data_IF_156700117836
#
_entry.id   IF_156700117836
#
_cell.length_a   1.000
_cell.length_b   1.000
_cell.length_c   1.000
_cell.angle_alpha   90.00
_cell.angle_beta   90.00
_cell.angle_gamma   90.00
#
_symmetry.space_group_name_H-M   'P 1'
#
loop_
_entity.id
_entity.type
_entity.pdbx_description
1 polymer ?
#
# COMPACT_ATOMS: atom_id res chain seq x y z
N UNK A 1 21.37 -3.53 8.45
CA UNK A 1 20.42 -3.09 9.42
C UNK A 1 20.10 -3.08 10.76
N UNK A 2 19.38 -2.13 10.92
CA UNK A 2 19.35 -1.34 12.53
C UNK A 2 18.79 -2.37 13.24
N UNK A 3 19.15 -1.78 14.81
CA UNK A 3 18.78 -2.76 15.95
C UNK A 3 17.30 -2.59 16.67
N UNK A 4 16.70 -3.17 17.07
CA UNK A 4 15.63 -2.71 17.74
C UNK A 4 15.60 -1.30 19.31
N UNK A 5 16.81 -1.64 19.46
CA UNK A 5 17.46 -1.12 20.55
C UNK A 5 18.03 0.32 20.17
N UNK A 6 18.27 0.78 18.80
CA UNK A 6 18.68 1.42 17.78
C UNK A 6 17.14 2.64 17.33
N UNK A 7 16.36 1.50 16.69
CA UNK A 7 15.11 2.22 16.77
C UNK A 7 14.52 2.89 17.97
N UNK A 8 14.41 2.15 18.98
CA UNK A 8 13.80 2.67 20.04
C UNK A 8 14.18 3.79 20.79
N UNK A 9 15.86 4.00 20.89
CA UNK A 9 16.75 5.31 21.16
C UNK A 9 16.00 6.60 19.79
N UNK A 10 16.27 6.14 19.14
CA UNK A 10 15.63 7.38 17.77
C UNK A 10 14.85 7.81 18.30
N UNK A 11 13.16 7.07 18.07
CA UNK A 11 11.67 7.23 18.25
C UNK A 11 11.95 8.01 20.14
N UNK A 12 12.42 7.38 20.69
CA UNK A 12 12.16 8.19 22.16
C UNK A 12 12.92 9.57 22.27
N UNK A 13 13.87 9.81 21.42
CA UNK A 13 14.71 10.84 21.38
C UNK A 13 13.72 11.76 20.58
N UNK A 14 13.04 11.32 19.58
CA UNK A 14 12.31 12.26 18.79
C UNK A 14 10.89 12.68 19.39
N UNK A 15 9.98 11.87 19.84
CA UNK A 15 9.48 12.00 21.16
C UNK A 15 9.36 13.28 22.03
N UNK A 16 10.98 13.07 22.80
CA UNK A 16 11.05 13.95 23.60
C UNK A 16 11.55 15.44 22.80
N UNK A 17 12.26 15.25 21.71
CA UNK A 17 12.60 16.91 20.70
C UNK A 17 10.78 17.58 20.78
N UNK A 18 10.00 16.88 20.15
CA UNK A 18 8.44 16.78 20.04
C UNK A 18 8.08 17.16 21.43
N UNK A 19 7.86 16.81 22.17
CA UNK A 19 7.43 17.08 23.43
C UNK A 19 7.91 18.24 24.10
N UNK A 20 9.62 19.03 24.06
CA UNK A 20 10.02 20.04 24.27
C UNK A 20 10.02 21.40 23.28
N UNK A 21 9.36 21.04 22.21
CA UNK A 21 9.06 21.83 20.92
C UNK A 21 7.61 22.70 21.25
N UNK A 22 7.65 23.89 21.94
CA UNK A 22 6.20 24.54 21.60
C UNK A 22 5.57 24.78 20.48
N UNK A 23 6.27 24.53 19.47
CA UNK A 23 5.72 24.29 18.14
C UNK A 23 4.86 23.46 17.75
N UNK A 24 4.92 22.30 18.28
CA UNK A 24 4.57 21.25 18.49
C UNK A 24 3.59 21.45 19.39
N UNK A 25 1.79 21.20 19.35
CA UNK A 25 0.92 21.15 19.91
C UNK A 25 0.13 19.83 20.37
N UNK A 26 0.52 18.93 19.56
CA UNK A 26 -0.03 17.46 19.60
C UNK A 26 0.86 16.22 18.93
N UNK A 27 0.74 15.33 19.46
CA UNK A 27 1.90 13.98 19.01
C UNK A 27 1.11 13.20 19.15
N UNK A 28 1.07 12.49 17.88
CA UNK A 28 0.69 10.57 18.16
C UNK A 28 1.21 9.62 17.26
N UNK A 29 1.56 8.37 17.67
CA UNK A 29 2.10 7.64 16.90
C UNK A 29 0.77 6.96 16.37
N UNK A 30 1.65 6.57 14.61
CA UNK A 30 0.89 6.19 13.75
C UNK A 30 1.51 4.68 13.35
N UNK A 31 0.64 3.89 12.35
CA UNK A 31 1.31 3.17 11.76
C UNK A 31 0.93 1.98 12.46
N UNK A 32 2.17 0.56 12.34
CA UNK A 32 2.14 -0.60 13.40
C UNK A 32 2.28 -0.73 14.98
N UNK A 33 3.33 0.55 15.22
CA UNK A 33 3.17 0.18 16.71
C UNK A 33 2.12 0.93 17.35
N UNK A 34 1.15 1.64 16.94
CA UNK A 34 -0.08 2.32 16.91
C UNK A 34 -0.94 1.73 18.29
N UNK A 35 -0.44 0.25 17.50
CA UNK A 35 -1.31 -1.17 18.37
C UNK A 35 -0.46 -2.09 19.34
N UNK A 36 0.76 -1.47 19.24
CA UNK A 36 2.13 -2.43 20.01
C UNK A 36 2.23 -3.70 18.77
N UNK A 37 2.08 -3.92 17.94
CA UNK A 37 2.05 -4.66 16.86
C UNK A 37 3.31 -4.61 15.93
N UNK A 38 4.11 -4.00 16.63
CA UNK A 38 5.97 -3.70 16.04
C UNK A 38 6.36 -5.22 16.27
N UNK A 39 7.24 -5.37 14.99
CA UNK A 39 8.69 -6.78 15.06
C UNK A 39 9.60 -5.82 15.08
N UNK A 40 10.43 -6.69 14.70
CA UNK A 40 12.26 -6.17 14.17
C UNK A 40 12.34 -5.49 13.33
N UNK A 41 11.27 -5.63 12.39
CA UNK A 41 11.49 -4.99 11.03
C UNK A 41 10.69 -3.70 10.68
N UNK A 42 9.51 -3.17 11.79
CA UNK A 42 9.15 -1.72 11.75
C UNK A 42 9.86 -0.47 12.02
N UNK A 43 9.11 0.50 10.85
CA UNK A 43 10.11 1.58 10.83
C UNK A 43 9.55 2.91 11.96
N UNK A 44 9.86 4.04 11.94
CA UNK A 44 8.75 4.62 13.06
C UNK A 44 8.23 5.81 12.25
N UNK A 45 7.05 5.42 12.15
CA UNK A 45 6.06 6.63 11.80
C UNK A 45 4.94 7.72 13.31
N UNK A 46 5.72 8.93 13.25
CA UNK A 46 5.12 9.79 14.12
C UNK A 46 4.48 11.27 13.26
N UNK A 47 3.62 11.65 13.79
CA UNK A 47 2.97 12.68 13.16
C UNK A 47 2.40 13.74 14.05
N UNK A 48 2.68 15.05 14.24
CA UNK A 48 2.84 15.89 14.59
C UNK A 48 1.73 17.28 14.37
N UNK A 49 1.20 17.20 15.28
CA UNK A 49 -0.07 19.12 15.16
C UNK A 49 0.63 19.92 15.60
N UNK A 50 1.03 21.26 14.35
CA UNK A 50 1.79 22.08 14.57
C UNK A 50 0.63 23.51 14.66
N UNK A 51 1.68 24.07 16.09
CA UNK A 51 0.73 25.32 16.21
C UNK A 51 0.39 26.61 15.13
N UNK A 52 -0.97 26.82 15.35
CA UNK A 52 -1.38 27.66 14.03
C UNK A 52 -0.66 29.32 13.67
N UNK A 53 0.43 29.72 14.81
CA UNK A 53 2.06 30.66 15.00
C UNK A 53 3.16 30.06 14.21
N UNK A 54 3.57 28.93 13.67
CA UNK A 54 4.04 28.26 13.17
C UNK A 54 3.69 27.77 11.70
N UNK A 55 4.55 27.79 10.76
CA UNK A 55 4.59 27.11 9.58
C UNK A 55 4.94 26.14 9.41
N UNK A 56 3.96 24.98 9.02
CA UNK A 56 4.48 23.73 8.65
C UNK A 56 6.24 23.60 8.00
N UNK A 57 6.26 24.47 6.66
CA UNK A 57 7.90 24.57 5.62
C UNK A 57 8.69 24.56 7.30
N UNK A 58 8.59 26.01 7.93
CA UNK A 58 9.50 25.93 8.88
C UNK A 58 9.76 25.06 10.06
N UNK A 59 9.04 24.05 10.17
CA UNK A 59 9.06 23.26 10.96
C UNK A 59 9.91 21.96 10.24
N UNK A 60 9.38 21.44 9.17
CA UNK A 60 10.13 20.46 8.49
C UNK A 60 11.69 20.87 8.00
N UNK A 61 11.96 22.01 7.79
CA UNK A 61 13.39 22.64 7.74
C UNK A 61 14.15 22.14 9.23
N UNK A 62 13.37 22.37 10.23
CA UNK A 62 14.00 22.77 11.42
C UNK A 62 14.29 20.94 11.77
N UNK A 63 13.69 20.20 11.60
CA UNK A 63 13.21 18.79 12.08
C UNK A 63 14.30 18.11 11.19
N UNK A 64 14.72 18.45 9.70
CA UNK A 64 15.46 18.37 8.83
C UNK A 64 16.55 18.50 9.30
N UNK A 65 17.21 19.15 9.89
CA UNK A 65 18.48 19.70 10.32
C UNK A 65 18.62 18.91 11.48
N UNK A 66 17.83 18.79 12.53
CA UNK A 66 17.83 17.91 13.75
C UNK A 66 17.64 16.15 13.41
N UNK A 67 16.98 15.79 12.53
CA UNK A 67 17.82 14.45 11.95
C UNK A 67 18.62 13.88 10.96
N UNK A 68 19.18 15.23 10.10
CA UNK A 68 20.00 15.31 9.68
C UNK A 68 21.70 14.95 10.24
N UNK A 69 21.45 16.32 11.43
CA UNK A 69 22.58 16.71 12.37
C UNK A 69 22.91 15.19 13.80
N UNK A 70 21.40 14.87 13.61
CA UNK A 70 21.63 13.93 15.18
C UNK A 70 21.73 12.28 14.79
N UNK A 71 21.21 11.76 13.64
CA UNK A 71 21.01 10.73 13.49
C UNK A 71 21.44 10.28 12.12
N UNK A 72 22.36 10.93 11.73
CA UNK A 72 23.32 10.93 10.28
C UNK A 72 21.94 10.48 9.11
N UNK A 73 20.56 10.87 9.10
CA UNK A 73 19.47 10.85 8.52
C UNK A 73 19.29 11.53 6.89
N UNK A 74 19.12 10.75 6.10
CA UNK A 74 19.00 11.28 4.69
C UNK A 74 17.70 11.59 4.32
N UNK A 75 16.95 12.80 4.37
CA UNK A 75 15.72 13.03 3.27
C UNK A 75 15.33 12.00 2.20
N UNK A 76 14.81 11.53 1.79
CA UNK A 76 13.99 10.64 0.81
C UNK A 76 13.16 11.37 -0.20
N UNK A 77 12.10 12.06 0.51
CA UNK A 77 10.90 12.81 -0.57
C UNK A 77 9.95 13.31 0.35
N UNK A 78 8.78 14.26 -0.05
CA UNK A 78 8.25 14.60 0.37
C UNK A 78 6.01 13.94 -0.40
N UNK A 79 5.74 13.69 0.12
CA UNK A 79 4.02 13.34 0.11
C UNK A 79 3.55 14.16 1.16
N UNK A 80 2.76 15.19 -0.09
CA UNK A 80 1.48 15.66 0.56
C UNK A 80 -0.01 15.28 0.64
N UNK A 81 -0.75 15.41 1.43
CA UNK A 81 -2.29 14.97 1.49
C UNK A 81 -2.88 16.26 2.26
N UNK A 82 -3.99 17.10 1.45
CA UNK A 82 -4.16 18.31 1.91
C UNK A 82 -2.93 18.95 2.34
N UNK A 83 -3.36 19.64 3.98
CA UNK A 83 -2.17 20.60 4.67
C UNK A 83 -1.49 19.66 5.16
N UNK A 84 -1.64 18.03 5.41
CA UNK A 84 -0.33 17.66 5.97
C UNK A 84 0.75 17.23 5.23
N UNK A 85 2.13 17.67 5.75
CA UNK A 85 3.31 17.16 4.97
C UNK A 85 3.68 15.63 5.61
N UNK A 86 4.24 14.77 4.35
CA UNK A 86 4.51 13.36 5.56
C UNK A 86 5.95 13.57 4.31
N UNK A 87 7.23 14.04 5.41
CA UNK A 87 8.70 13.63 5.27
C UNK A 87 9.12 12.46 5.60
N UNK A 88 9.88 11.24 4.90
CA UNK A 88 10.39 10.37 4.43
C UNK A 88 11.48 9.97 5.00
N UNK A 89 12.31 9.76 5.56
CA UNK A 89 13.73 10.09 6.19
C UNK A 89 14.39 8.24 6.26
N UNK A 90 15.64 8.11 6.02
CA UNK A 90 16.36 7.05 5.88
C UNK A 90 17.40 7.02 7.13
N UNK A 91 17.83 6.55 7.69
CA UNK A 91 18.96 6.85 8.63
C UNK A 91 19.64 5.45 8.66
N UNK A 92 20.39 4.88 9.86
CA UNK A 92 21.54 4.13 9.59
C UNK A 92 20.70 2.92 9.83
N UNK A 93 21.87 1.73 9.04
CA UNK A 93 20.69 0.77 9.06
C UNK A 93 19.60 0.30 8.18
N UNK A 94 19.44 1.40 7.84
CA UNK A 94 18.21 1.18 6.69
C UNK A 94 16.68 1.51 7.54
N UNK A 95 16.99 2.07 8.72
CA UNK A 95 16.01 2.45 9.69
C UNK A 95 14.83 4.05 8.94
N UNK A 96 13.83 3.14 8.62
CA UNK A 96 12.77 4.48 8.25
C UNK A 96 12.60 4.70 9.38
N UNK A 97 12.28 6.42 8.82
CA UNK A 97 11.77 7.10 9.62
C UNK A 97 11.01 7.99 9.30
N UNK A 98 9.07 7.94 9.23
CA UNK A 98 8.06 8.84 8.59
C UNK A 98 7.70 9.80 9.59
N UNK A 99 7.92 11.02 9.30
CA UNK A 99 7.23 12.42 10.19
C UNK A 99 6.55 13.40 9.32
N UNK A 100 5.24 13.48 10.04
CA UNK A 100 4.14 13.97 9.41
C UNK A 100 3.96 15.44 10.18
N UNK A 101 3.84 16.41 9.65
CA UNK A 101 2.98 17.76 10.10
C UNK A 101 1.65 18.29 9.58
N UNK A 102 0.89 18.20 10.74
CA UNK A 102 -0.01 18.81 9.97
C UNK A 102 -0.45 20.04 10.92
N UNK A 103 -1.45 21.06 10.13
CA UNK A 103 -1.75 22.17 11.04
C UNK A 103 -2.63 21.47 12.32
N UNK A 104 -2.37 22.31 13.50
CA UNK A 104 -3.28 21.46 13.86
C UNK A 104 -4.71 21.52 14.21
N UNK A 105 -5.61 22.23 13.78
CA UNK A 105 -7.11 22.42 13.46
C UNK A 105 -6.87 20.80 12.16
N UNK A 106 -6.06 20.48 11.95
CA UNK A 106 -6.36 19.08 10.58
C UNK A 106 -5.63 18.01 11.14
N UNK A 107 -4.87 17.93 12.63
CA UNK A 107 -4.00 17.04 13.21
C UNK A 107 -5.15 15.89 14.03
N UNK A 108 -5.26 14.63 13.25
CA UNK A 108 -5.85 13.80 14.22
C UNK A 108 -6.39 12.19 12.90
N UNK A 109 -6.67 11.19 13.29
CA UNK A 109 -6.34 9.76 12.58
C UNK A 109 -7.45 9.94 12.03
N UNK A 110 -6.60 9.37 10.65
CA UNK A 110 -7.20 8.89 9.03
C UNK A 110 -7.19 7.24 9.11
N UNK A 111 -7.22 6.82 10.17
CA UNK A 111 -7.47 5.24 9.88
C UNK A 111 -7.42 4.43 11.57
N UNK A 112 -7.64 3.31 11.73
CA UNK A 112 -7.43 3.10 12.84
C UNK A 112 -5.85 2.69 14.05
N UNK A 113 -4.97 2.68 12.98
CA UNK A 113 -3.53 3.28 13.31
C UNK A 113 -3.01 4.47 14.00
N UNK A 114 -3.56 4.53 14.98
CA UNK A 114 -3.18 6.06 15.39
C UNK A 114 -3.47 6.04 17.21
N UNK A 115 -2.55 6.23 17.83
CA UNK A 115 -2.39 6.59 19.65
C UNK A 115 -1.50 7.98 19.61
N UNK A 116 -2.76 8.46 20.50
CA UNK A 116 -2.02 10.01 20.53
C UNK A 116 -1.25 9.76 22.06
N UNK A 117 -0.28 10.74 21.60
CA UNK A 117 0.33 10.94 22.97
C UNK A 117 0.57 12.05 24.43
N UNK A 118 0.04 13.28 23.47
CA UNK A 118 -0.14 14.16 24.12
C UNK A 118 -0.65 15.09 22.93
N UNK A 119 -1.98 16.14 23.77
CA UNK A 119 -2.26 17.68 22.83
C UNK A 119 -4.03 17.16 22.63
N UNK A 120 -4.32 17.78 21.86
CA UNK A 120 -6.30 17.40 21.25
C UNK A 120 -5.58 16.48 19.82
N UNK A 121 -6.64 15.87 19.33
CA UNK A 121 -7.01 15.79 17.84
C UNK A 121 -8.10 16.16 17.30
N UNK A 122 -8.45 15.83 16.19
CA UNK A 122 -9.82 16.56 15.24
C UNK A 122 -10.54 15.25 14.83
N UNK A 123 -11.67 15.10 15.04
CA UNK A 123 -12.29 13.96 14.00
C UNK A 123 -11.96 13.88 12.82
N UNK A 124 -11.52 12.83 12.15
CA UNK A 124 -11.53 12.81 10.94
C UNK A 124 -12.49 11.27 10.15
N UNK A 125 -13.43 11.70 8.61
CA UNK A 125 -13.66 11.05 8.51
C UNK A 125 -13.08 9.87 8.02
N UNK A 126 -13.40 8.52 8.34
CA UNK A 126 -12.74 7.26 7.82
C UNK A 126 -12.43 7.00 6.27
N UNK A 127 -11.69 6.71 5.63
CA UNK A 127 -11.50 6.06 4.30
C UNK A 127 -12.45 5.46 4.38
N UNK A 128 -13.13 5.39 3.14
CA UNK A 128 -14.10 4.78 2.64
C UNK A 128 -14.01 3.13 2.30
N UNK A 129 -14.27 1.93 2.64
CA UNK A 129 -13.84 0.74 2.31
C UNK A 129 -13.98 0.60 0.57
N UNK A 130 -13.22 -0.32 -0.53
CA UNK A 130 -13.40 -0.32 -2.00
C UNK A 130 -14.50 -1.20 -1.82
N UNK A 131 -15.78 -0.80 -2.64
CA UNK A 131 -16.33 -2.37 -2.69
C UNK A 131 -15.62 -3.59 -3.46
N UNK A 132 -15.90 -4.89 -3.20
CA UNK A 132 -15.83 -6.33 -4.01
C UNK A 132 -16.07 -5.51 -5.25
N UNK A 133 -16.94 -5.47 -5.76
CA UNK A 133 -17.75 -4.71 -7.50
C UNK A 133 -16.13 -4.23 -7.90
N UNK A 134 -15.83 -2.96 -7.19
CA UNK A 134 -14.92 -2.07 -7.84
C UNK A 134 -13.56 -2.34 -8.29
N UNK A 135 -13.18 -3.47 -7.14
CA UNK A 135 -11.50 -4.25 -7.26
C UNK A 135 -12.21 -5.03 -8.03
N UNK A 136 -13.24 -6.08 -8.18
CA UNK A 136 -13.02 -6.81 -9.49
C UNK A 136 -13.16 -6.18 -10.74
N UNK A 137 -13.46 -5.32 -11.43
CA UNK A 137 -13.90 -4.32 -12.36
C UNK A 137 -11.90 -3.60 -12.62
N UNK A 138 -11.59 -2.99 -11.27
CA UNK A 138 -9.79 -2.99 -12.14
C UNK A 138 -9.16 -4.60 -12.20
N UNK A 139 -9.57 -5.68 -11.77
CA UNK A 139 -8.51 -6.72 -12.08
C UNK A 139 -9.21 -6.88 -13.49
N UNK A 140 -10.33 -7.17 -14.13
CA UNK A 140 -10.63 -7.37 -14.57
C UNK A 140 -9.96 -6.46 -16.04
N UNK A 141 -9.78 -5.00 -15.59
CA UNK A 141 -9.46 -4.33 -16.65
C UNK A 141 -7.59 -4.79 -16.54
N UNK A 142 -7.18 -4.43 -15.73
CA UNK A 142 -5.57 -5.28 -16.11
C UNK A 142 -5.67 -6.09 -16.53
N UNK A 143 -6.11 -7.42 -16.74
CA UNK A 143 -6.27 -8.32 -17.20
C UNK A 143 -6.51 -7.93 -18.89
N UNK A 144 -7.49 -7.61 -19.86
CA UNK A 144 -7.77 -6.72 -20.56
C UNK A 144 -6.54 -6.12 -21.02
N UNK A 145 -6.13 -5.13 -20.49
CA UNK A 145 -5.04 -4.31 -20.84
C UNK A 145 -2.99 -5.27 -20.57
N UNK A 146 -3.38 -6.74 -20.35
CA UNK A 146 -2.39 -7.05 -20.41
C UNK A 146 -2.80 -7.82 -21.76
N UNK A 147 -3.56 -8.10 -21.78
CA UNK A 147 -3.92 -9.24 -23.64
C UNK A 147 -3.35 -7.85 -24.34
N UNK A 148 -4.37 -7.13 -24.40
CA UNK A 148 -3.65 -5.53 -25.51
C UNK A 148 -2.19 -5.41 -26.09
N UNK A 149 -1.65 -5.28 -24.26
CA UNK A 149 0.06 -5.12 -25.04
C UNK A 149 0.58 -6.13 -25.00
N UNK A 150 0.21 -7.11 -24.88
CA UNK A 150 0.87 -9.00 -25.12
C UNK A 150 0.32 -8.81 -26.88
N UNK A 151 -0.80 -8.62 -27.14
CA UNK A 151 -1.05 -8.83 -29.10
C UNK A 151 -0.16 -7.53 -30.30
N UNK A 152 0.38 -6.32 -29.54
CA UNK A 152 1.14 -5.22 -29.68
C UNK A 152 2.73 -5.64 -29.01
N UNK A 153 2.91 -6.49 -28.79
CA UNK A 153 4.02 -7.23 -28.90
C UNK A 153 4.90 -6.59 -27.48
N UNK A 154 4.27 -5.92 -26.54
CA UNK A 154 4.43 -5.35 -25.73
C UNK A 154 4.74 -5.52 -24.38
N UNK A 155 5.62 -6.65 -24.25
CA UNK A 155 5.25 -7.92 -23.30
C UNK A 155 5.74 -7.25 -22.00
N UNK A 156 6.93 -6.63 -21.53
CA UNK A 156 7.20 -5.85 -20.46
C UNK A 156 5.30 -5.06 -19.90
N UNK A 157 4.93 -4.13 -20.56
CA UNK A 157 3.65 -3.97 -20.21
C UNK A 157 3.23 -4.89 -20.24
N UNK A 158 2.83 -6.21 -20.57
CA UNK A 158 1.67 -6.88 -20.52
C UNK A 158 2.14 -7.45 -19.20
N UNK A 159 3.26 -8.06 -18.77
CA UNK A 159 3.86 -8.28 -17.44
C UNK A 159 3.29 -7.36 -16.58
N UNK A 160 3.65 -6.21 -17.05
CA UNK A 160 3.58 -5.23 -15.45
C UNK A 160 1.67 -5.19 -15.78
N UNK A 161 0.57 -5.10 -16.36
CA UNK A 161 -0.76 -5.19 -16.23
C UNK A 161 -1.34 -6.75 -15.68
N UNK A 162 0.10 -8.06 -16.34
CA UNK A 162 -0.66 -8.85 -15.01
C UNK A 162 -0.49 -9.45 -14.24
N UNK A 163 0.37 -8.79 -13.28
CA UNK A 163 1.15 -8.86 -12.00
C UNK A 163 -0.09 -7.46 -11.19
N UNK A 164 -0.53 -6.76 -11.93
CA UNK A 164 -1.42 -5.32 -10.99
C UNK A 164 -2.80 -6.63 -10.94
N UNK A 165 -2.85 -7.29 -11.97
CA UNK A 165 -4.57 -8.24 -12.06
C UNK A 165 -4.29 -9.40 -11.03
N UNK A 166 -3.34 -9.80 -10.73
CA UNK A 166 -3.10 -10.72 -9.77
C UNK A 166 -3.27 -9.93 -8.21
N UNK A 167 -2.67 -9.18 -8.34
CA UNK A 167 -2.09 -8.03 -7.10
C UNK A 167 -4.25 -8.06 -6.65
N UNK A 168 -4.78 -7.77 -7.54
CA UNK A 168 -6.41 -7.10 -7.47
C UNK A 168 -7.51 -8.51 -6.84
N UNK A 169 -6.42 -9.57 -7.42
CA UNK A 169 -7.03 -10.85 -7.03
C UNK A 169 -6.54 -11.30 -5.88
N UNK A 170 -5.98 -10.85 -5.61
CA UNK A 170 -5.32 -11.20 -3.69
C UNK A 170 -5.84 -10.22 -3.14
N UNK A 171 -6.13 -8.79 -3.55
CA UNK A 171 -6.77 -8.14 -2.92
C UNK A 171 -8.42 -8.11 -2.42
N UNK A 172 -8.77 -8.55 -3.58
CA UNK A 172 -10.43 -9.05 -4.04
C UNK A 172 -10.60 -10.42 -2.27
N UNK A 173 -9.44 -11.13 -2.41
CA UNK A 173 -9.62 -12.30 -1.48
C UNK A 173 -9.38 -11.81 0.10
N UNK A 174 -8.33 -11.00 -0.26
CA UNK A 174 -8.05 -10.02 1.41
C UNK A 174 -9.61 -9.20 1.80
N UNK A 175 -10.53 -8.78 0.85
CA UNK A 175 -11.61 -7.75 1.53
C UNK A 175 -12.75 -9.00 1.76
N UNK A 176 -13.04 -10.08 0.77
CA UNK A 176 -13.78 -11.00 1.40
C UNK A 176 -13.69 -11.25 2.47
N UNK A 177 -12.71 -11.47 3.11
CA UNK A 177 -12.26 -12.03 4.68
C UNK A 177 -12.12 -10.74 5.91
N UNK A 178 -12.34 -9.39 5.41
CA UNK A 178 -11.64 -8.45 6.17
C UNK A 178 -10.55 -8.59 6.65
N UNK A 179 -9.35 -8.90 5.71
CA UNK A 179 -7.91 -8.91 5.90
C UNK A 179 -7.56 -7.50 5.44
N UNK A 180 -6.23 -7.02 5.21
CA UNK A 180 -5.76 -5.58 4.72
C UNK A 180 -5.32 -5.62 3.52
N UNK A 181 -6.24 -4.95 2.54
CA UNK A 181 -5.92 -4.58 1.36
C UNK A 181 -4.63 -3.71 0.97
N UNK A 182 -4.34 -3.20 1.78
CA UNK A 182 -3.33 -2.22 1.47
C UNK A 182 -1.83 -2.61 1.01
N UNK A 183 -1.36 -2.01 -0.03
CA UNK A 183 0.32 -2.76 0.16
C UNK A 183 0.72 -4.25 -0.08
N UNK A 184 -0.28 -5.09 -0.36
CA UNK A 184 -0.38 -6.49 -0.29
C UNK A 184 0.20 -7.26 1.59
N UNK A 185 -0.41 -6.33 2.16
CA UNK A 185 -0.28 -6.39 3.83
C UNK A 185 -0.78 -7.86 4.43
N UNK A 186 -1.97 -7.92 3.91
CA UNK A 186 -3.01 -8.95 4.59
C UNK A 186 -3.06 -10.53 3.35
N UNK A 187 -1.77 -10.08 1.97
CA UNK A 187 -1.31 -11.46 1.18
C UNK A 187 -0.98 -12.76 2.21
N UNK A 188 0.22 -12.57 2.80
CA UNK A 188 0.32 -13.47 3.30
C UNK A 188 -0.24 -14.30 4.69
N UNK A 189 -1.46 -13.14 4.71
CA UNK A 189 -1.85 -13.88 6.27
C UNK A 189 -3.89 -14.45 5.82
N UNK A 190 -3.66 -14.71 3.84
CA UNK A 190 -4.43 -15.73 3.36
C UNK A 190 -4.32 -17.35 3.54
N UNK A 191 -5.01 -17.98 4.10
CA UNK A 191 -5.30 -19.26 3.93
C UNK A 191 -4.26 -20.04 2.69
N UNK A 192 -3.79 -20.39 2.67
CA UNK A 192 -2.34 -21.33 1.71
C UNK A 192 -3.48 -22.05 0.11
N UNK A 193 -4.80 -22.30 0.66
CA UNK A 193 -5.74 -23.09 -0.38
C UNK A 193 -6.15 -21.70 -1.12
N UNK A 194 -5.87 -21.00 -0.64
CA UNK A 194 -6.17 -19.61 -1.21
C UNK A 194 -5.28 -18.47 -2.31
N UNK A 195 -4.12 -19.22 -1.70
CA UNK A 195 -2.86 -18.62 -2.19
C UNK A 195 -2.55 -19.17 -3.10
N UNK A 196 -2.98 -21.01 -3.68
CA UNK A 196 -2.29 -21.86 -3.89
C UNK A 196 -3.62 -21.82 -5.60
N UNK A 197 -4.44 -21.08 -5.76
CA UNK A 197 -5.25 -20.62 -6.83
C UNK A 197 -4.31 -19.77 -8.06
N UNK A 198 -3.87 -18.79 -7.38
CA UNK A 198 -2.58 -18.01 -7.92
C UNK A 198 -1.52 -18.22 -8.03
N UNK A 199 -1.02 -19.39 -7.53
CA UNK A 199 0.52 -19.92 -7.54
C UNK A 199 1.48 -19.70 -9.11
N UNK A 200 -0.19 -20.29 -10.15
CA UNK A 200 0.38 -19.81 -11.31
C UNK A 200 0.46 -19.05 -12.37
N UNK A 201 -0.18 -17.58 -11.40
CA UNK A 201 -0.51 -16.81 -12.30
C UNK A 201 0.94 -15.76 -12.28
N UNK A 202 2.09 -16.46 -11.95
CA UNK A 202 2.90 -15.46 -11.80
C UNK A 202 4.27 -15.95 -13.29
N UNK A 203 4.19 -14.91 -13.88
CA UNK A 203 4.77 -15.00 -15.24
C UNK A 203 6.36 -15.28 -14.90
N UNK A 204 6.71 -16.77 -15.51
CA UNK A 204 8.09 -17.49 -15.51
C UNK A 204 9.15 -16.52 -16.35
N UNK A 205 8.60 -16.26 -17.43
CA UNK A 205 9.84 -16.37 -18.65
C UNK A 205 8.72 -14.45 -19.60
N UNK A 206 9.70 -14.12 -19.83
CA UNK A 206 8.81 -12.92 -20.89
C UNK A 206 8.34 -13.38 -22.34
N UNK A 207 7.36 -13.62 -22.26
CA UNK A 207 6.84 -14.32 -23.28
C UNK A 207 5.33 -14.50 -23.51
N UNK A 208 4.81 -14.26 -24.63
CA UNK A 208 3.14 -14.21 -25.37
C UNK A 208 2.46 -15.48 -23.98
N UNK A 209 3.19 -16.48 -24.85
CA UNK A 209 2.80 -17.79 -24.05
C UNK A 209 2.34 -18.01 -22.64
N UNK A 210 3.65 -17.35 -21.80
CA UNK A 210 3.85 -17.10 -20.13
C UNK A 210 2.50 -16.13 -19.87
N UNK A 211 2.04 -15.30 -20.52
CA UNK A 211 1.57 -13.38 -20.40
C UNK A 211 0.20 -14.52 -20.62
N UNK A 212 -0.75 -15.29 -21.59
CA UNK A 212 -1.71 -16.31 -21.50
C UNK A 212 -2.04 -17.30 -20.11
N UNK A 213 -0.50 -18.00 -20.27
CA UNK A 213 -0.80 -18.78 -19.09
C UNK A 213 -1.33 -18.22 -17.85
N UNK A 214 -0.39 -17.38 -17.75
CA UNK A 214 -0.60 -15.99 -16.64
C UNK A 214 -1.88 -15.62 -16.19
N UNK A 215 -2.58 -15.32 -17.35
CA UNK A 215 -4.25 -14.63 -17.41
C UNK A 215 -5.28 -15.66 -17.24
N UNK A 216 -4.99 -17.07 -17.20
CA UNK A 216 -5.86 -18.23 -17.19
C UNK A 216 -6.20 -18.69 -16.19
N UNK A 217 -4.55 -18.68 -15.21
CA UNK A 217 -4.35 -18.81 -13.85
C UNK A 217 -4.92 -18.04 -12.96
N UNK A 218 -5.06 -16.76 -13.22
CA UNK A 218 -5.93 -15.83 -12.21
C UNK A 218 -7.18 -15.81 -13.03
N UNK A 219 -7.41 -16.49 -13.88
CA UNK A 219 -9.75 -15.99 -14.58
C UNK A 219 -9.84 -17.53 -13.63
N UNK A 220 -9.22 -18.74 -13.46
CA UNK A 220 -9.55 -19.99 -12.90
C UNK A 220 -9.95 -20.03 -11.35
N UNK A 221 -8.71 -19.45 -10.75
CA UNK A 221 -8.98 -18.86 -9.59
C UNK A 221 -9.77 -18.17 -8.64
N UNK A 222 -10.32 -17.09 -9.97
CA UNK A 222 -11.85 -16.21 -9.34
C UNK A 222 -12.57 -16.90 -8.37
N UNK A 223 -13.57 -18.24 -9.07
CA UNK A 223 -14.22 -18.68 -8.44
C UNK A 223 -14.50 -19.21 -6.68
N UNK A 224 -12.84 -19.34 -6.72
CA UNK A 224 -12.26 -20.05 -5.11
C UNK A 224 -11.90 -18.84 -3.95
N UNK A 225 -12.56 -17.85 -4.86
CA UNK A 225 -12.41 -16.25 -3.64
C UNK A 225 -13.56 -16.50 -2.59
N UNK A 226 -14.99 -16.04 -3.44
CA UNK A 226 -15.96 -16.18 -2.48
C UNK A 226 -17.25 -15.85 -3.23
N UNK A 227 -18.43 -16.39 -2.78
CA UNK A 227 -19.67 -16.70 -3.74
C UNK A 227 -19.88 -15.42 -4.25
N UNK A 228 -19.66 -13.99 -4.03
CA UNK A 228 -20.08 -12.65 -4.87
C UNK A 228 -18.86 -12.84 -5.68
N UNK A 229 -17.58 -13.35 -5.33
CA UNK A 229 -16.69 -13.06 -6.31
C UNK A 229 -17.03 -14.10 -7.46
N UNK A 230 -17.47 -15.13 -7.18
CA UNK A 230 -18.03 -16.21 -7.86
C UNK A 230 -19.05 -15.75 -9.32
N UNK A 231 -20.23 -15.00 -8.43
CA UNK A 231 -21.42 -14.91 -9.43
C UNK A 231 -20.86 -13.82 -10.13
N UNK A 232 -20.00 -12.83 -9.97
CA UNK A 232 -19.26 -11.74 -10.74
C UNK A 232 -18.38 -12.14 -11.92
N UNK A 233 -17.87 -13.46 -11.37
CA UNK A 233 -17.09 -13.95 -12.44
C UNK A 233 -17.98 -14.69 -13.71
N UNK A 234 -19.19 -15.50 -13.37
CA UNK A 234 -20.17 -16.15 -13.65
C UNK A 234 -20.74 -15.16 -14.69
N UNK A 235 -21.25 -13.82 -14.33
CA UNK A 235 -21.37 -12.73 -15.40
C UNK A 235 -20.80 -12.18 -16.70
N UNK A 236 -19.13 -12.74 -16.55
CA UNK A 236 -18.44 -12.45 -17.58
C UNK A 236 -17.95 -13.29 -17.91
N UNK A 237 -18.22 -14.65 -18.19
CA UNK A 237 -17.60 -15.66 -18.89
C UNK A 237 -17.03 -15.78 -19.88
N UNK A 238 -17.71 -15.36 -20.14
CA UNK A 238 -17.66 -15.25 -21.67
C UNK A 238 -16.11 -14.21 -22.32
N UNK A 239 -16.33 -12.95 -21.73
CA UNK A 239 -15.37 -12.46 -21.79
C UNK A 239 -13.80 -12.89 -21.43
N UNK A 240 -14.24 -13.28 -20.13
CA UNK A 240 -13.02 -13.95 -19.55
C UNK A 240 -12.25 -15.12 -20.29
N UNK A 241 -13.28 -16.21 -20.97
CA UNK A 241 -12.86 -16.76 -22.04
C UNK A 241 -11.86 -16.47 -23.15
N UNK A 242 -12.45 -15.62 -23.68
CA UNK A 242 -12.03 -14.71 -24.92
C UNK A 242 -10.44 -14.56 -24.49
N UNK A 243 -10.81 -13.62 -23.48
CA UNK A 243 -9.21 -13.00 -22.62
C UNK A 243 -8.08 -14.36 -22.84
N UNK A 244 -8.46 -15.66 -22.19
CA UNK A 244 -7.91 -16.53 -22.42
C UNK A 244 -7.09 -17.51 -23.21
N UNK A 245 -7.51 -17.08 -24.44
CA UNK A 245 -7.99 -18.07 -25.65
C UNK A 245 -6.17 -18.00 -26.02
N UNK A 246 -4.95 -18.74 -27.11
CA UNK A 246 -4.40 -18.38 -27.63
C UNK A 246 -4.49 -18.18 -28.99
N UNK A 247 -4.27 -16.93 -29.53
CA UNK A 247 -4.36 -16.42 -30.90
C UNK A 247 -3.54 -17.64 -32.02
N UNK A 248 -4.20 -18.74 -32.44
CA UNK A 248 -4.18 -19.54 -33.48
C UNK A 248 -5.49 -19.05 -34.05
N UNK A 249 -6.57 -18.85 -33.83
CA UNK A 249 -8.06 -18.62 -34.91
C UNK A 249 -8.10 -17.24 -35.16
N UNK A 250 -7.40 -15.75 -34.83
CA UNK A 250 -7.10 -14.75 -35.67
C UNK A 250 -6.72 -14.85 -36.56
N UNK A 251 -6.95 -15.33 -37.50
CA UNK A 251 -6.37 -15.40 -38.86
C UNK A 251 -7.53 -15.71 -39.58
N UNK A 252 -9.05 -15.93 -39.70
CA UNK A 252 -10.12 -16.05 -40.72
C UNK A 252 -10.81 -15.10 -40.55
N UNK A 253 -11.07 -14.20 -40.92
CA UNK A 253 -11.76 -13.24 -41.27
C UNK A 253 -11.49 -11.54 -41.73
N UNK A 254 -11.39 -12.09 -43.19
CA UNK A 254 -11.42 -10.73 -43.88
C UNK A 254 -11.12 -9.27 -43.74
#
# INVERSE_FOLDING_TARGET
>A
MFTIQYRQEVRQRLINNAKNDSRIVSAAIIGSYAHGKEDRWSDIDLTFGVAESTSISSMIDSWTDLISNEFDGITLFDVKRENTIYRVFILPGCLQVDLSFSPVSEFGAVGPHFKLLYGNQYEKAQPRSLPIQELFGYMVHHILRARFCMERNRLWQAEFWISEARNYALKLACQSRGLNIDYGRGFDDLPQNILDLFKDSFVKKLNKKEIIRSIQAIISGLEGISEEVKELSVKLNHIMYELSLCDNNIIAGT
#
